data_IF_738001361459
#
_entry.id   IF_738001361459
#
_cell.length_a   1.000
_cell.length_b   1.000
_cell.length_c   1.000
_cell.angle_alpha   90.00
_cell.angle_beta   90.00
_cell.angle_gamma   90.00
#
_symmetry.space_group_name_H-M   'P 1'
#
loop_
_entity.id
_entity.type
_entity.pdbx_description
1 polymer ?
#
# COMPACT_ATOMS: atom_id res chain seq x y z
N UNK A 1 -17.70 -52.52 38.68
CA UNK A 1 -16.31 -51.61 37.60
C UNK A 1 -16.09 -51.23 36.11
N UNK A 2 -17.50 -50.77 36.14
CA UNK A 2 -17.66 -50.23 34.71
C UNK A 2 -17.31 -48.51 34.63
N UNK A 3 -17.63 -47.93 35.97
CA UNK A 3 -17.51 -46.52 36.03
C UNK A 3 -16.28 -45.41 35.35
N UNK A 4 -15.10 -46.63 35.58
CA UNK A 4 -13.82 -45.92 35.35
C UNK A 4 -13.10 -45.53 33.78
N UNK A 5 -13.61 -46.85 33.35
CA UNK A 5 -13.16 -46.86 31.77
C UNK A 5 -14.15 -45.91 31.21
N UNK A 6 -15.32 -45.69 31.54
CA UNK A 6 -16.33 -44.57 30.98
C UNK A 6 -16.41 -43.15 31.15
N UNK A 7 -15.49 -42.99 32.12
CA UNK A 7 -15.22 -41.46 32.10
C UNK A 7 -14.00 -41.10 31.03
N UNK A 8 -12.79 -42.33 31.47
CA UNK A 8 -11.88 -41.76 30.36
C UNK A 8 -11.88 -41.42 28.96
N UNK A 9 -12.55 -42.47 28.79
CA UNK A 9 -13.21 -42.10 27.19
C UNK A 9 -14.09 -41.21 26.97
N UNK A 10 -14.89 -40.70 27.95
CA UNK A 10 -15.79 -39.04 27.57
C UNK A 10 -14.48 -38.19 27.87
N UNK A 11 -13.87 -38.23 28.99
CA UNK A 11 -12.44 -37.60 28.95
C UNK A 11 -11.38 -37.24 27.57
N UNK A 12 -11.37 -38.38 27.03
CA UNK A 12 -10.34 -38.18 25.85
C UNK A 12 -11.17 -37.90 24.94
N UNK A 13 -12.19 -38.44 24.20
CA UNK A 13 -13.33 -37.53 23.43
C UNK A 13 -13.25 -35.76 23.47
N UNK A 14 -13.39 -35.97 24.68
CA UNK A 14 -13.84 -33.98 24.92
C UNK A 14 -12.71 -32.77 24.71
N UNK A 15 -11.18 -34.07 25.37
CA UNK A 15 -10.22 -33.34 24.69
C UNK A 15 -9.48 -33.46 23.33
N UNK A 16 -10.33 -34.31 22.21
CA UNK A 16 -10.06 -34.72 20.79
C UNK A 16 -11.19 -33.40 19.95
N UNK A 17 -12.30 -33.18 20.67
CA UNK A 17 -13.39 -32.30 20.28
C UNK A 17 -12.49 -30.57 20.17
N UNK A 18 -11.99 -30.75 21.80
CA UNK A 18 -11.39 -29.37 22.02
C UNK A 18 -10.41 -28.62 21.22
N UNK A 19 -9.26 -30.17 20.69
CA UNK A 19 -8.13 -29.80 19.71
C UNK A 19 -8.56 -29.49 18.57
N UNK A 20 -9.87 -30.64 17.91
CA UNK A 20 -10.37 -30.44 16.80
C UNK A 20 -11.04 -28.26 16.53
N UNK A 21 -12.12 -28.13 17.43
CA UNK A 21 -12.17 -26.60 17.37
C UNK A 21 -11.25 -25.69 17.79
N UNK A 22 -9.78 -25.79 18.17
CA UNK A 22 -8.89 -25.18 17.91
C UNK A 22 -8.46 -24.83 16.79
N UNK A 23 -7.85 -26.24 15.88
CA UNK A 23 -7.19 -26.01 15.22
C UNK A 23 -8.36 -25.60 13.77
N UNK A 24 -9.58 -26.06 13.76
CA UNK A 24 -10.56 -25.10 12.77
C UNK A 24 -10.69 -23.43 12.85
N UNK A 25 -10.61 -23.10 14.30
CA UNK A 25 -10.48 -21.99 14.86
C UNK A 25 -9.72 -21.45 14.14
N UNK A 26 -8.06 -21.90 14.03
CA UNK A 26 -6.97 -21.23 13.60
C UNK A 26 -6.74 -21.29 12.33
N UNK A 27 -7.03 -22.35 11.52
CA UNK A 27 -7.54 -22.06 9.93
C UNK A 27 -8.08 -21.18 9.13
N UNK A 28 -9.47 -21.02 9.98
CA UNK A 28 -10.52 -19.50 9.93
C UNK A 28 -9.52 -18.29 9.81
N UNK A 29 -8.63 -18.49 11.12
CA UNK A 29 -8.15 -16.76 11.35
C UNK A 29 -7.26 -17.12 10.09
N UNK A 30 -6.31 -17.95 9.90
CA UNK A 30 -5.08 -17.62 9.06
C UNK A 30 -5.91 -17.66 7.34
N UNK A 31 -7.00 -18.29 7.32
CA UNK A 31 -7.44 -18.04 5.42
C UNK A 31 -8.40 -16.39 5.55
N UNK A 32 -8.78 -15.61 6.91
CA UNK A 32 -9.16 -14.30 6.84
C UNK A 32 -8.59 -13.75 6.70
N UNK A 33 -7.29 -14.09 6.87
CA UNK A 33 -5.78 -12.89 7.06
C UNK A 33 -5.18 -12.72 5.74
N UNK A 34 -4.74 -14.46 5.03
CA UNK A 34 -4.90 -14.48 3.77
C UNK A 34 -5.61 -14.02 3.13
N UNK A 35 -6.84 -14.23 2.96
CA UNK A 35 -8.03 -13.22 2.12
C UNK A 35 -7.87 -12.11 2.27
N UNK A 36 -6.63 -11.54 1.80
CA UNK A 36 -6.10 -10.39 1.15
C UNK A 36 -7.67 -9.37 0.94
N UNK A 37 -8.01 -8.84 1.62
CA UNK A 37 -9.02 -8.26 0.99
C UNK A 37 -8.70 -7.67 -0.17
N UNK A 38 -9.70 -7.42 -1.05
CA UNK A 38 -9.66 -7.38 -2.68
C UNK A 38 -8.88 -5.96 -2.24
N UNK A 39 -7.77 -5.45 -2.39
CA UNK A 39 -7.44 -4.26 -1.99
C UNK A 39 -8.23 -3.81 -3.58
N UNK A 40 -8.97 -3.00 -3.08
CA UNK A 40 -9.47 -2.13 -3.66
C UNK A 40 -8.62 -1.38 -4.44
N UNK A 41 -8.25 -2.20 -6.00
CA UNK A 41 -7.04 -1.36 -7.14
C UNK A 41 -7.04 0.53 -7.01
N UNK A 42 -8.10 1.02 -6.73
CA UNK A 42 -8.38 2.25 -6.47
C UNK A 42 -7.64 2.67 -5.08
N UNK A 43 -7.37 1.68 -4.10
CA UNK A 43 -6.58 2.48 -3.19
C UNK A 43 -5.08 1.93 -3.83
N UNK A 44 -4.85 3.30 -4.23
CA UNK A 44 -3.57 4.25 -3.76
C UNK A 44 -2.34 3.95 -2.84
N UNK A 45 -1.55 3.29 -3.52
CA UNK A 45 -0.29 3.45 -2.80
C UNK A 45 0.26 4.76 -2.76
N UNK A 46 0.45 5.01 -1.62
CA UNK A 46 0.59 6.43 -0.92
C UNK A 46 2.28 6.88 -0.38
N UNK A 47 2.99 7.51 -0.70
CA UNK A 47 4.29 7.32 0.18
C UNK A 47 3.94 9.29 0.82
N UNK A 48 3.86 9.64 2.25
CA UNK A 48 3.99 11.01 2.33
C UNK A 48 5.15 11.18 2.92
N UNK A 49 6.10 12.09 2.37
CA UNK A 49 7.21 12.72 3.08
C UNK A 49 7.43 14.20 3.05
N UNK A 50 7.82 15.22 4.61
CA UNK A 50 8.03 16.12 5.17
C UNK A 50 6.44 16.63 4.40
N UNK A 51 5.15 16.73 4.36
CA UNK A 51 4.18 16.96 3.70
C UNK A 51 4.06 16.86 2.29
N UNK A 52 4.75 16.19 1.31
CA UNK A 52 4.75 16.00 0.36
C UNK A 52 4.00 14.19 -0.23
N UNK A 53 3.18 14.48 -1.23
CA UNK A 53 2.68 13.19 -0.68
C UNK A 53 3.02 12.53 -2.38
N UNK A 54 3.60 11.00 -2.71
CA UNK A 54 3.30 10.62 -3.79
C UNK A 54 2.45 9.85 -4.05
N UNK A 55 1.84 9.61 -4.98
CA UNK A 55 0.21 8.93 -4.83
C UNK A 55 0.43 7.76 -6.06
N UNK A 56 0.34 6.55 -6.28
CA UNK A 56 0.10 5.50 -7.63
C UNK A 56 -1.55 5.53 -7.32
N UNK A 57 -1.34 5.54 -8.88
CA UNK A 57 -2.99 5.64 -9.02
C UNK A 57 -3.04 4.47 -10.54
N UNK A 58 -4.01 3.84 -10.36
CA UNK A 58 -4.40 2.55 -11.54
C UNK A 58 -5.44 3.94 -12.80
N UNK A 59 -4.93 3.81 -13.72
CA UNK A 59 -5.56 4.88 -14.90
C UNK A 59 -5.66 3.80 -15.97
N UNK A 60 -6.88 4.04 -16.67
CA UNK A 60 -7.29 2.95 -17.45
C UNK A 60 -6.81 3.05 -19.35
N UNK A 61 -6.30 4.75 -19.09
CA UNK A 61 -5.63 5.40 -20.12
C UNK A 61 -4.30 5.19 -19.70
N UNK A 62 -3.54 4.35 -19.91
CA UNK A 62 -2.09 3.95 -19.64
C UNK A 62 -1.07 5.31 -19.94
N UNK A 63 -1.22 6.16 -19.78
CA UNK A 63 -0.16 7.32 -19.99
C UNK A 63 0.88 7.10 -18.74
N UNK A 64 2.26 6.65 -19.78
CA UNK A 64 2.92 6.38 -19.12
C UNK A 64 3.76 7.66 -18.01
N UNK A 65 3.38 8.34 -18.15
CA UNK A 65 3.23 10.35 -17.34
C UNK A 65 3.56 10.21 -16.06
N UNK A 66 4.55 10.77 -15.14
CA UNK A 66 4.43 11.05 -13.62
C UNK A 66 3.79 12.81 -13.99
N UNK A 67 2.61 12.87 -12.95
CA UNK A 67 2.31 13.98 -13.48
C UNK A 67 2.30 14.55 -11.85
N UNK A 68 3.23 15.95 -11.74
CA UNK A 68 4.08 16.87 -10.85
C UNK A 68 2.90 18.14 -10.12
N UNK A 69 2.34 18.10 -8.92
CA UNK A 69 1.40 19.46 -8.84
C UNK A 69 1.76 20.60 -8.91
N UNK A 70 1.36 21.79 -9.59
CA UNK A 70 2.23 22.99 -9.61
C UNK A 70 2.37 24.07 -8.54
N UNK A 71 1.86 23.56 -7.43
CA UNK A 71 2.77 23.75 -5.90
C UNK A 71 3.77 22.82 -5.61
N UNK A 72 4.05 22.00 -6.10
CA UNK A 72 5.02 20.81 -5.42
C UNK A 72 4.68 20.29 -4.54
N UNK A 73 3.66 20.23 -4.21
CA UNK A 73 2.77 19.29 -3.18
C UNK A 73 2.55 17.76 -3.22
N UNK A 74 1.95 17.60 -4.50
CA UNK A 74 2.06 15.95 -4.85
C UNK A 74 2.09 15.60 -5.92
N UNK A 75 2.25 14.52 -6.39
CA UNK A 75 2.37 13.80 -6.86
C UNK A 75 2.05 12.49 -7.68
N UNK A 76 1.32 12.06 -9.07
CA UNK A 76 0.55 11.66 -9.37
C UNK A 76 1.35 10.29 -10.21
N UNK A 77 2.15 9.10 -9.60
CA UNK A 77 2.44 7.83 -10.83
C UNK A 77 1.56 6.92 -11.16
N UNK A 78 1.41 6.72 -12.40
CA UNK A 78 0.62 5.29 -12.88
C UNK A 78 1.36 3.95 -12.53
N UNK A 79 0.35 3.17 -12.04
CA UNK A 79 0.77 2.07 -11.62
C UNK A 79 0.89 1.18 -12.82
N UNK A 80 0.97 1.49 -13.77
CA UNK A 80 1.16 0.36 -14.80
C UNK A 80 2.91 0.93 -15.00
N UNK A 81 3.24 1.49 -14.69
CA UNK A 81 4.76 1.63 -14.86
C UNK A 81 5.78 0.63 -13.85
N UNK A 82 4.55 0.34 -12.69
CA UNK A 82 5.60 -1.07 -11.98
C UNK A 82 5.46 -2.00 -12.22
N UNK A 83 3.84 -2.14 -13.38
CA UNK A 83 3.71 -3.58 -13.98
C UNK A 83 4.07 -3.96 -15.02
N UNK A 84 4.87 -3.31 -15.65
CA UNK A 84 5.27 -2.98 -17.19
C UNK A 84 6.41 -4.61 -17.04
N UNK A 85 6.35 -5.32 -17.46
CA UNK A 85 7.17 -6.54 -18.22
C UNK A 85 6.60 -7.60 -17.45
N UNK A 86 5.48 -7.43 -16.63
CA UNK A 86 5.95 -8.40 -15.46
C UNK A 86 7.08 -8.89 -14.39
N UNK A 87 7.33 -8.17 -13.25
CA UNK A 87 8.09 -7.70 -12.82
C UNK A 87 8.02 -8.68 -11.47
N UNK A 88 9.21 -9.24 -11.20
CA UNK A 88 8.83 -10.01 -9.53
C UNK A 88 8.81 -8.84 -8.61
N UNK A 89 8.54 -9.56 -7.35
CA UNK A 89 8.46 -8.49 -6.36
C UNK A 89 9.44 -7.97 -5.68
N UNK A 90 10.79 -8.18 -6.06
CA UNK A 90 11.89 -7.43 -6.00
C UNK A 90 12.02 -6.31 -6.62
N UNK A 91 12.11 -6.75 -8.06
CA UNK A 91 12.06 -5.64 -9.49
C UNK A 91 10.80 -4.65 -8.90
N UNK A 92 9.64 -4.91 -9.03
CA UNK A 92 8.66 -4.28 -8.76
C UNK A 92 8.92 -2.98 -7.05
N UNK A 93 9.47 -3.74 -5.95
CA UNK A 93 9.75 -2.86 -5.17
C UNK A 93 11.07 -1.59 -5.46
N UNK A 94 11.66 -2.19 -6.26
CA UNK A 94 12.90 -1.31 -6.81
C UNK A 94 12.58 -0.32 -7.53
N UNK A 95 11.92 -0.27 -8.60
CA UNK A 95 10.91 0.74 -9.09
C UNK A 95 9.92 1.44 -8.80
N UNK A 96 9.44 1.08 -7.63
CA UNK A 96 8.45 1.88 -6.63
C UNK A 96 9.64 2.66 -6.44
N UNK A 97 10.55 2.25 -5.11
CA UNK A 97 11.47 3.04 -4.28
C UNK A 97 12.33 4.22 -5.70
N UNK A 98 12.38 3.78 -6.95
CA UNK A 98 13.00 4.95 -7.72
C UNK A 98 12.01 5.66 -8.17
N UNK A 99 11.02 5.28 -8.59
CA UNK A 99 9.89 6.39 -9.07
C UNK A 99 9.40 7.18 -8.12
N UNK A 100 9.54 6.76 -6.65
CA UNK A 100 9.14 8.12 -5.57
C UNK A 100 10.02 8.54 -5.28
N UNK A 101 11.32 8.59 -5.12
CA UNK A 101 12.77 9.40 -5.39
C UNK A 101 13.02 10.37 -6.39
N UNK A 102 12.22 9.54 -7.69
CA UNK A 102 12.05 10.37 -8.83
C UNK A 102 11.04 11.58 -8.56
N UNK A 103 10.09 11.42 -7.82
CA UNK A 103 8.89 12.24 -8.07
C UNK A 103 9.13 13.18 -6.81
N UNK A 104 10.18 12.93 -5.55
CA UNK A 104 10.08 13.81 -4.74
C UNK A 104 11.66 15.12 -5.67
N UNK A 105 11.94 14.28 -6.21
CA UNK A 105 12.89 15.29 -7.31
C UNK A 105 11.98 16.27 -7.43
N UNK A 106 11.58 15.87 -8.43
CA UNK A 106 10.71 16.62 -9.44
C UNK A 106 9.71 17.91 -8.44
N UNK A 107 8.98 17.16 -7.33
CA UNK A 107 8.11 17.99 -6.31
C UNK A 107 9.51 19.43 -5.73
N UNK A 108 10.57 19.04 -5.25
CA UNK A 108 11.42 19.84 -5.22
C UNK A 108 11.92 21.15 -5.80
N UNK A 109 12.14 20.35 -7.09
CA UNK A 109 12.27 21.79 -8.30
C UNK A 109 11.08 22.50 -8.75
N UNK A 110 9.75 21.66 -8.63
CA UNK A 110 8.58 22.22 -9.01
C UNK A 110 8.43 23.94 -7.54
N UNK A 111 8.70 23.50 -6.55
CA UNK A 111 8.37 24.25 -5.65
C UNK A 111 9.31 25.17 -5.47
N UNK A 112 10.51 24.86 -5.60
CA UNK A 112 11.62 25.94 -6.06
C UNK A 112 11.04 26.88 -7.46
N UNK A 113 10.64 26.15 -8.35
CA UNK A 113 10.00 27.54 -9.58
C UNK A 113 9.04 28.30 -9.35
N UNK A 114 7.93 27.33 -8.37
CA UNK A 114 6.87 28.25 -7.84
C UNK A 114 7.35 29.26 -6.73
N UNK A 115 8.13 29.11 -6.23
CA UNK A 115 8.72 30.39 -4.86
C UNK A 115 9.27 31.53 -5.90
N UNK A 116 10.06 31.09 -6.98
CA UNK A 116 10.54 32.01 -7.79
C UNK A 116 9.60 33.09 -8.43
N UNK A 117 8.41 32.53 -8.73
CA UNK A 117 7.49 33.16 -9.66
C UNK A 117 6.53 34.31 -9.19
N UNK A 118 6.54 33.36 -7.15
CA UNK A 118 5.67 34.72 -6.35
C UNK A 118 6.65 35.30 -5.61
N UNK A 119 7.96 35.92 -6.48
CA UNK A 119 8.80 37.35 -5.65
C UNK A 119 8.11 38.07 -5.58
N UNK A 120 8.10 39.14 -4.84
CA UNK A 120 7.31 40.05 -4.76
C UNK A 120 7.36 41.04 -6.03
N UNK A 121 5.95 41.90 -6.28
CA UNK A 121 5.85 42.24 -7.34
C UNK A 121 5.75 43.55 -6.76
N UNK A 122 7.07 44.12 -6.85
CA UNK A 122 7.42 45.43 -6.56
C UNK A 122 6.74 46.68 -7.71
N UNK A 123 5.86 46.51 -6.98
CA UNK A 123 4.72 47.42 -7.54
C UNK A 123 5.72 48.98 -7.47
N UNK A 124 5.57 49.38 -8.68
CA UNK A 124 6.34 50.91 -8.38
C UNK A 124 5.01 51.56 -8.53
N UNK A 125 4.35 52.14 -7.63
CA UNK A 125 3.57 53.33 -7.18
C UNK A 125 4.67 54.14 -7.77
N UNK A 126 4.34 54.69 -8.66
CA UNK A 126 4.55 56.32 -9.15
C UNK A 126 3.43 56.99 -8.43
#
# INVERSE_FOLDING_TARGET
MTGRHFKSVLLRAAVLSLLALIVVASAVVIVRRNAATPIDTRQILSVTRNGRTVTFVECPECEKSMRVASDGMSATINLCRLRDGNPDAKEFARRRDALVEQAFSLMAEKAKESARSSGPDNGKEK
#
